data_IF_307142522315
#
_entry.id   IF_307142522315
#
_cell.length_a   1.000
_cell.length_b   1.000
_cell.length_c   1.000
_cell.angle_alpha   90.00
_cell.angle_beta   90.00
_cell.angle_gamma   90.00
#
_symmetry.space_group_name_H-M   'P 1'
#
loop_
_entity.id
_entity.type
_entity.pdbx_description
1 polymer ?
#
# COMPACT_ATOMS: atom_id res chain seq x y z
N UNK A 1 -1.67 6.68 -20.00
CA UNK A 1 -2.06 7.51 -18.69
C UNK A 1 -1.61 6.38 -17.43
N UNK A 2 -0.44 6.33 -16.87
CA UNK A 2 -0.47 5.59 -15.28
C UNK A 2 -1.41 6.29 -14.57
N UNK A 3 -2.63 4.93 -14.22
CA UNK A 3 -3.41 4.94 -13.04
C UNK A 3 -2.53 4.87 -11.92
N UNK A 4 -1.93 6.19 -11.25
CA UNK A 4 -1.12 5.76 -10.19
C UNK A 4 -2.03 5.21 -8.70
N UNK A 5 -1.39 4.39 -8.14
CA UNK A 5 -2.54 3.74 -6.97
C UNK A 5 -2.48 4.67 -5.88
N UNK A 6 -1.85 5.78 -5.35
CA UNK A 6 -1.94 6.69 -4.78
C UNK A 6 -3.47 7.65 -5.36
N UNK A 7 -3.68 8.13 -6.64
CA UNK A 7 -4.84 8.37 -7.15
C UNK A 7 -6.20 7.72 -6.89
N UNK A 8 -6.08 6.66 -7.10
CA UNK A 8 -7.14 5.59 -7.18
C UNK A 8 -7.63 5.20 -5.49
N UNK A 9 -6.57 5.18 -4.42
CA UNK A 9 -6.63 5.17 -3.31
C UNK A 9 -7.29 6.29 -2.39
N UNK A 10 -6.87 7.63 -2.88
CA UNK A 10 -7.54 9.02 -2.85
C UNK A 10 -8.94 8.98 -3.31
N UNK A 11 -9.33 9.14 -4.32
CA UNK A 11 -10.47 8.99 -5.09
C UNK A 11 -11.44 7.92 -4.05
N UNK A 12 -10.69 6.37 -4.09
CA UNK A 12 -11.96 5.83 -2.95
C UNK A 12 -11.82 5.96 -1.77
N UNK A 13 -11.17 6.28 -1.06
CA UNK A 13 -11.60 7.46 0.27
C UNK A 13 -12.56 8.61 0.08
N UNK A 14 -12.06 9.08 -0.73
CA UNK A 14 -13.32 10.23 -0.55
C UNK A 14 -14.88 9.67 -0.77
N UNK A 15 -14.76 8.99 -1.79
CA UNK A 15 -15.86 8.04 -2.15
C UNK A 15 -16.78 7.56 -0.66
N UNK A 16 -15.79 6.76 0.24
CA UNK A 16 -15.65 6.02 1.59
C UNK A 16 -16.49 6.75 2.32
N UNK A 17 -15.97 8.16 2.77
CA UNK A 17 -16.07 9.36 3.46
C UNK A 17 -17.72 9.99 2.98
N UNK A 18 -17.83 9.90 1.64
CA UNK A 18 -19.26 10.78 1.36
C UNK A 18 -20.38 9.89 1.56
N UNK A 19 -19.79 8.59 1.52
CA UNK A 19 -21.28 7.78 1.98
C UNK A 19 -21.54 7.20 3.02
N UNK A 20 -20.18 7.21 3.97
CA UNK A 20 -20.54 7.08 5.44
C UNK A 20 -21.30 8.34 5.86
N UNK A 21 -20.70 9.73 5.10
CA UNK A 21 -21.67 10.58 5.76
C UNK A 21 -23.21 10.94 4.80
N UNK A 22 -23.19 10.58 3.96
CA UNK A 22 -24.72 9.99 3.40
C UNK A 22 -25.37 9.63 4.38
N UNK A 23 -24.42 8.24 4.89
CA UNK A 23 -25.43 7.07 5.53
C UNK A 23 -25.78 7.75 7.26
N UNK A 24 -24.68 8.74 7.92
CA UNK A 24 -25.25 8.91 9.55
C UNK A 24 -26.06 9.92 9.25
N UNK A 25 -26.26 10.91 8.06
CA UNK A 25 -27.17 11.77 8.00
C UNK A 25 -28.72 11.19 7.77
N UNK A 26 -28.66 10.04 6.70
CA UNK A 26 -30.04 9.87 6.44
C UNK A 26 -30.58 9.11 8.06
N UNK A 27 -29.63 8.08 8.45
CA UNK A 27 -30.15 7.74 9.78
C UNK A 27 -30.57 8.31 10.55
N UNK A 28 -30.08 9.89 10.73
CA UNK A 28 -30.28 10.38 11.83
C UNK A 28 -32.07 11.13 11.23
N UNK A 29 -32.12 11.48 10.08
CA UNK A 29 -33.71 11.79 9.53
C UNK A 29 -34.06 10.61 9.55
N UNK A 30 -34.37 9.33 9.27
CA UNK A 30 -35.06 8.28 9.24
C UNK A 30 -35.27 7.83 10.84
N UNK A 31 -35.03 8.21 11.82
CA UNK A 31 -34.67 7.82 13.54
C UNK A 31 -36.04 7.82 13.85
N UNK A 32 -36.93 7.98 13.60
CA UNK A 32 -38.50 7.79 14.28
C UNK A 32 -38.99 6.79 13.55
N UNK A 33 -38.57 6.29 12.27
CA UNK A 33 -39.28 5.60 11.35
C UNK A 33 -38.61 4.16 11.88
N UNK A 34 -37.13 4.23 12.35
CA UNK A 34 -37.21 2.65 12.91
C UNK A 34 -38.06 1.65 13.82
N UNK A 35 -38.27 0.80 13.56
CA UNK A 35 -38.65 0.00 14.63
C UNK A 35 -38.50 -0.55 16.15
N UNK A 36 -37.03 -0.48 16.10
CA UNK A 36 -36.53 -1.04 16.93
C UNK A 36 -34.98 0.67 16.95
N UNK A 37 -34.90 1.33 18.39
CA UNK A 37 -33.87 2.62 18.33
C UNK A 37 -32.63 1.38 18.58
N UNK A 38 -32.35 0.53 18.69
CA UNK A 38 -31.13 -0.22 18.18
C UNK A 38 -30.39 0.39 17.33
N UNK A 39 -31.09 -0.09 16.14
CA UNK A 39 -30.71 -0.34 15.14
C UNK A 39 -30.00 0.94 14.71
N UNK A 40 -30.83 2.02 14.18
CA UNK A 40 -30.17 3.56 13.92
C UNK A 40 -28.83 3.48 14.58
N UNK A 41 -28.76 3.54 15.79
CA UNK A 41 -27.67 3.78 16.76
C UNK A 41 -26.35 2.96 16.51
N UNK A 42 -26.57 1.83 16.59
CA UNK A 42 -25.68 1.11 15.86
C UNK A 42 -24.90 1.45 14.14
N UNK A 43 -25.92 1.54 13.26
CA UNK A 43 -25.58 2.23 12.45
C UNK A 43 -24.91 3.16 11.90
N UNK A 44 -25.47 4.24 13.16
CA UNK A 44 -24.63 5.53 13.35
C UNK A 44 -23.09 5.49 13.58
N UNK A 45 -23.12 4.53 14.64
CA UNK A 45 -21.74 3.98 15.67
C UNK A 45 -20.51 3.56 14.51
N UNK A 46 -21.03 2.54 13.55
CA UNK A 46 -20.28 1.51 12.61
C UNK A 46 -19.97 3.02 11.63
N UNK A 47 -20.78 3.31 11.40
CA UNK A 47 -20.44 4.28 10.25
C UNK A 47 -19.42 5.59 10.63
N UNK A 48 -19.48 5.72 11.93
CA UNK A 48 -18.81 7.01 12.65
C UNK A 48 -17.41 6.64 12.85
N UNK A 49 -17.46 5.35 13.03
CA UNK A 49 -15.95 4.74 13.29
C UNK A 49 -15.41 4.47 11.82
N UNK A 50 -16.18 4.14 10.40
CA UNK A 50 -15.57 4.07 9.39
C UNK A 50 -15.12 5.54 8.91
N UNK A 51 -15.93 6.60 8.86
CA UNK A 51 -15.98 8.10 8.92
C UNK A 51 -14.37 8.00 9.24
N UNK A 52 -14.07 8.45 11.10
CA UNK A 52 -12.82 8.64 11.77
C UNK A 52 -11.72 7.64 10.91
N UNK A 53 -11.86 6.23 10.44
CA UNK A 53 -10.85 5.28 10.25
C UNK A 53 -10.20 6.36 8.69
N UNK A 54 -11.16 6.44 8.01
CA UNK A 54 -11.04 6.83 6.69
C UNK A 54 -10.04 8.19 6.41
N UNK A 55 -11.06 8.99 7.47
CA UNK A 55 -10.61 10.69 7.61
C UNK A 55 -9.13 10.84 8.09
N UNK A 56 -8.56 10.23 9.26
CA UNK A 56 -7.67 9.56 9.28
C UNK A 56 -6.31 9.22 8.49
N UNK A 57 -6.90 8.14 7.88
CA UNK A 57 -6.31 7.75 6.99
C UNK A 57 -5.58 8.49 5.79
N UNK A 58 -6.61 9.58 5.58
CA UNK A 58 -5.96 10.63 4.77
C UNK A 58 -5.33 11.72 5.33
N UNK A 59 -5.80 12.34 5.99
CA UNK A 59 -5.28 13.08 7.09
C UNK A 59 -4.16 12.58 7.95
N UNK A 60 -3.96 11.66 7.81
CA UNK A 60 -2.04 10.96 8.52
C UNK A 60 -1.17 11.93 8.11
N UNK A 61 -1.01 12.02 6.60
CA UNK A 61 0.25 12.11 6.39
C UNK A 61 0.48 13.80 6.47
N UNK A 62 -0.71 13.86 6.08
CA UNK A 62 -1.07 16.33 6.41
C UNK A 62 -0.29 16.28 7.78
N UNK A 63 -0.92 15.62 8.97
CA UNK A 63 -1.04 15.89 10.08
C UNK A 63 0.08 15.69 11.21
N UNK A 64 0.35 14.12 10.74
CA UNK A 64 1.60 13.88 11.49
C UNK A 64 2.90 13.22 10.74
N UNK A 65 2.83 13.50 9.39
CA UNK A 65 4.11 13.53 8.35
C UNK A 65 4.86 11.95 8.59
N UNK A 66 3.72 11.03 9.20
CA UNK A 66 4.20 10.28 9.11
C UNK A 66 3.64 8.77 7.84
N UNK A 67 4.53 7.82 7.61
CA UNK A 67 3.98 6.86 6.64
C UNK A 67 3.21 5.96 6.95
N UNK A 68 1.95 5.68 6.43
CA UNK A 68 1.22 4.90 6.32
C UNK A 68 1.06 3.69 6.01
N UNK A 69 1.78 2.39 6.76
CA UNK A 69 2.07 0.96 6.24
C UNK A 69 1.02 0.24 5.70
N UNK A 70 1.25 -0.33 5.00
CA UNK A 70 0.06 -1.42 4.28
C UNK A 70 -0.77 -2.20 5.25
N UNK A 71 -0.02 -2.72 5.84
CA UNK A 71 -0.27 -3.32 7.46
C UNK A 71 -1.13 -2.55 8.26
N UNK A 72 -1.12 -1.28 8.04
CA UNK A 72 -1.73 -0.24 9.38
C UNK A 72 -3.18 -0.19 8.42
N UNK A 73 -2.77 -0.02 7.44
CA UNK A 73 -4.22 0.36 6.68
C UNK A 73 -5.15 -1.40 6.35
N UNK A 74 -4.71 -2.38 6.43
CA UNK A 74 -5.22 -3.37 5.70
C UNK A 74 -5.92 -4.26 7.65
N UNK A 75 -5.59 -3.30 8.45
CA UNK A 75 -5.43 -3.73 9.48
C UNK A 75 -6.91 -3.09 10.27
N UNK A 76 -7.04 -2.12 9.79
CA UNK A 76 -7.98 -1.04 10.16
C UNK A 76 -9.15 -1.35 9.04
N UNK A 77 -9.14 -1.42 7.92
CA UNK A 77 -10.00 -2.17 7.44
C UNK A 77 -10.58 -3.39 7.81
N UNK A 78 -10.00 -4.36 8.17
CA UNK A 78 -10.27 -6.00 8.32
C UNK A 78 -11.13 -5.39 9.76
N UNK A 79 -10.33 -4.99 10.86
CA UNK A 79 -11.24 -4.39 11.88
C UNK A 79 -12.49 -4.13 11.97
N UNK A 80 -13.07 -3.35 10.84
CA UNK A 80 -14.19 -2.72 10.65
C UNK A 80 -15.41 -3.53 9.68
N UNK A 81 -14.71 -4.48 8.80
CA UNK A 81 -15.07 -5.71 8.27
C UNK A 81 -16.30 -6.72 8.35
N UNK A 82 -16.17 -7.30 9.12
CA UNK A 82 -17.67 -7.94 10.18
C UNK A 82 -18.84 -7.13 9.99
N UNK A 83 -18.37 -5.82 10.67
CA UNK A 83 -19.39 -4.77 11.04
C UNK A 83 -20.34 -4.58 9.74
N UNK A 84 -19.31 -4.03 8.87
CA UNK A 84 -19.98 -3.60 7.49
C UNK A 84 -20.73 -4.85 6.90
N UNK A 85 -20.24 -5.67 7.04
CA UNK A 85 -21.40 -7.15 6.95
C UNK A 85 -22.65 -7.37 7.79
N UNK A 86 -22.43 -7.46 8.61
CA UNK A 86 -23.76 -7.61 9.52
C UNK A 86 -24.68 -6.26 9.62
N UNK A 87 -24.35 -5.19 9.42
CA UNK A 87 -24.75 -4.04 9.26
C UNK A 87 -25.94 -4.07 7.50
N UNK A 88 -24.68 -4.57 6.71
CA UNK A 88 -25.70 -5.01 5.12
C UNK A 88 -26.31 -5.88 5.33
N UNK A 89 -26.54 -7.00 6.45
CA UNK A 89 -27.44 -8.32 7.03
C UNK A 89 -28.53 -8.04 7.50
N UNK A 90 -28.59 -6.63 8.87
CA UNK A 90 -29.50 -6.28 9.26
C UNK A 90 -30.93 -5.15 8.36
N UNK A 91 -29.68 -4.50 7.47
CA UNK A 91 -30.57 -3.86 6.38
C UNK A 91 -31.47 -4.04 5.59
N UNK A 92 -30.68 -5.46 5.20
CA UNK A 92 -31.39 -6.04 4.23
C UNK A 92 -32.60 -7.04 4.61
N UNK A 93 -32.75 -7.26 5.99
CA UNK A 93 -33.88 -7.92 6.50
C UNK A 93 -34.51 -6.84 7.39
N UNK A 94 -34.36 -5.82 7.56
CA UNK A 94 -35.25 -5.10 8.59
C UNK A 94 -36.64 -4.11 8.27
N UNK A 95 -37.48 -4.89 8.64
CA UNK A 95 -38.80 -3.85 8.43
C UNK A 95 -38.81 -2.36 9.33
N UNK A 96 -39.44 -1.46 8.37
CA UNK A 96 -38.80 -0.16 8.68
C UNK A 96 -40.98 -0.08 8.69
N UNK A 97 -40.90 0.92 9.96
CA UNK A 97 -42.28 0.94 10.40
C UNK A 97 -42.38 2.32 9.96
N UNK A 98 -43.95 2.88 9.32
CA UNK A 98 -43.96 4.32 9.42
C UNK A 98 -44.63 4.95 7.61
N UNK A 99 -45.42 5.70 7.62
CA UNK A 99 -45.68 6.38 6.64
C UNK A 99 -44.81 7.05 5.73
N UNK A 100 -43.24 6.93 5.96
CA UNK A 100 -41.76 7.52 5.15
C UNK A 100 -41.93 6.79 3.87
N UNK A 101 -41.51 7.80 3.07
CA UNK A 101 -41.48 7.51 1.70
C UNK A 101 -40.62 6.57 1.11
N UNK A 102 -40.85 5.26 0.28
CA UNK A 102 -40.17 3.99 0.15
C UNK A 102 -38.52 4.76 -0.52
N UNK A 103 -38.80 5.78 -0.94
CA UNK A 103 -37.43 6.15 -1.64
C UNK A 103 -36.20 6.32 -0.79
N UNK A 104 -36.73 7.23 0.27
CA UNK A 104 -36.05 7.40 1.07
C UNK A 104 -34.94 5.88 2.17
N UNK A 105 -36.08 4.97 2.21
CA UNK A 105 -35.64 3.93 2.39
C UNK A 105 -34.25 3.12 1.75
N UNK A 106 -34.67 3.07 0.64
CA UNK A 106 -33.74 2.61 -0.67
C UNK A 106 -32.94 3.18 -0.49
N UNK A 107 -33.04 4.53 -0.82
CA UNK A 107 -31.74 6.13 -0.82
C UNK A 107 -30.74 4.83 0.37
N UNK A 108 -31.90 4.96 1.57
CA UNK A 108 -30.30 4.65 2.98
C UNK A 108 -29.61 2.84 2.69
N UNK A 109 -30.74 1.79 2.25
CA UNK A 109 -30.16 1.04 1.45
C UNK A 109 -28.82 1.32 0.60
N UNK A 110 -29.12 1.63 -0.91
CA UNK A 110 -28.26 2.00 -1.44
C UNK A 110 -26.77 2.66 -0.74
N UNK A 111 -27.28 3.40 -0.25
CA UNK A 111 -25.57 3.97 0.61
C UNK A 111 -25.18 2.99 1.17
N UNK A 112 -26.28 2.04 2.33
CA UNK A 112 -25.16 1.51 3.78
C UNK A 112 -24.76 -0.12 2.35
N UNK A 113 -25.52 -0.69 1.70
CA UNK A 113 -25.19 -1.75 1.15
C UNK A 113 -24.19 -1.57 0.29
N UNK A 114 -24.13 -0.31 -0.87
CA UNK A 114 -23.08 0.13 -1.37
C UNK A 114 -21.84 0.64 -1.14
N UNK A 115 -21.68 0.99 0.40
CA UNK A 115 -20.64 1.37 1.15
C UNK A 115 -20.13 0.32 1.46
N UNK A 116 -20.64 -0.70 2.23
CA UNK A 116 -20.32 -2.30 2.81
C UNK A 116 -19.38 -3.00 1.47
N UNK A 117 -20.07 -3.11 0.76
CA UNK A 117 -19.50 -3.51 -0.92
C UNK A 117 -18.06 -3.20 -1.19
N UNK A 118 -17.81 -1.69 -0.99
CA UNK A 118 -17.08 -0.62 -1.61
C UNK A 118 -15.60 -1.41 -0.66
N UNK A 119 -15.55 -1.46 0.78
CA UNK A 119 -15.50 -1.54 1.88
C UNK A 119 -14.85 -2.41 1.67
N UNK A 120 -15.58 -4.05 1.80
CA UNK A 120 -15.29 -5.24 1.07
C UNK A 120 -14.35 -5.88 0.44
N UNK A 121 -14.94 -5.29 -0.69
CA UNK A 121 -14.11 -5.05 -1.97
C UNK A 121 -12.61 -4.50 -1.88
N UNK A 122 -12.44 -3.20 -1.47
CA UNK A 122 -11.07 -2.81 -0.84
C UNK A 122 -10.61 -3.56 -0.24
N UNK A 123 -11.47 -4.45 1.33
CA UNK A 123 -9.82 -4.90 2.11
C UNK A 123 -9.66 -6.23 1.79
N UNK A 124 -10.56 -6.88 0.52
CA UNK A 124 -10.41 -7.96 -0.07
C UNK A 124 -9.27 -7.92 -0.87
N UNK A 125 -9.22 -6.49 -1.59
CA UNK A 125 -8.59 -6.49 -2.98
C UNK A 125 -7.59 -6.06 -2.29
N UNK A 126 -6.87 -5.19 -1.17
CA UNK A 126 -6.07 -4.99 -0.48
C UNK A 126 -4.80 -6.69 0.06
N UNK A 127 -5.89 -6.99 0.66
CA UNK A 127 -4.72 -8.20 1.20
C UNK A 127 -4.58 -9.30 0.12
N UNK A 128 -5.27 -9.02 -0.46
CA UNK A 128 -5.36 -10.17 -1.83
C UNK A 128 -3.47 -9.74 -2.70
N UNK A 129 -4.14 -8.30 -3.04
CA UNK A 129 -2.76 -7.92 -3.82
C UNK A 129 -1.42 -7.89 -2.94
N UNK A 130 -1.79 -7.11 -1.41
CA UNK A 130 -0.32 -7.62 -0.59
C UNK A 130 0.42 -9.32 -0.66
N UNK A 131 -1.02 -10.00 -0.39
CA UNK A 131 -0.09 -11.45 -0.66
C UNK A 131 0.51 -11.86 -1.75
N UNK A 132 -0.10 -11.64 -2.87
CA UNK A 132 0.80 -11.65 -4.36
C UNK A 132 2.00 -11.22 -4.26
N UNK A 133 2.02 -10.09 -3.96
CA UNK A 133 3.44 -9.23 -4.05
C UNK A 133 4.17 -9.90 -2.54
N UNK A 134 4.02 -10.22 -1.57
CA UNK A 134 4.99 -11.02 -0.72
C UNK A 134 5.54 -12.21 -1.38
N UNK A 135 4.46 -12.97 -2.06
CA UNK A 135 5.08 -14.21 -3.15
C UNK A 135 5.68 -14.26 -3.87
N UNK A 136 5.60 -13.23 -4.27
CA UNK A 136 5.89 -12.37 -5.62
C UNK A 136 7.67 -11.97 -5.76
N UNK A 137 7.88 -10.65 -5.09
CA UNK A 137 9.19 -9.79 -5.23
C UNK A 137 8.94 -9.26 -3.83
N UNK A 138 8.22 -9.06 -3.21
CA UNK A 138 8.82 -7.97 -1.92
C UNK A 138 8.39 -8.86 -0.78
N UNK A 139 8.72 -9.13 -0.03
CA UNK A 139 8.75 -10.15 1.66
C UNK A 139 7.94 -8.89 2.56
N UNK A 140 8.93 -7.67 3.01
CA UNK A 140 8.93 -6.46 3.66
C UNK A 140 7.57 -5.46 3.14
N UNK A 141 6.64 -5.73 2.27
CA UNK A 141 5.00 -4.87 1.25
C UNK A 141 4.66 -4.84 2.39
N UNK A 142 4.22 -5.02 3.86
CA UNK A 142 3.65 -5.24 4.91
C UNK A 142 3.95 -3.41 5.62
N UNK A 143 5.12 -3.30 6.28
CA UNK A 143 5.73 -2.75 6.29
C UNK A 143 6.13 -0.94 5.35
N UNK A 144 5.27 -1.40 4.05
CA UNK A 144 6.37 -0.39 2.92
C UNK A 144 4.85 0.78 3.33
N UNK A 145 5.28 1.94 2.86
CA UNK A 145 4.07 3.39 2.92
C UNK A 145 3.51 2.75 1.70
N UNK A 146 2.38 2.86 2.13
CA UNK A 146 1.03 2.91 1.09
C UNK A 146 1.14 3.58 -0.45
N UNK A 147 1.23 5.02 0.14
CA UNK A 147 1.18 5.60 -0.73
C UNK A 147 3.15 6.24 -1.48
N UNK A 148 4.20 5.60 -1.25
CA UNK A 148 5.06 5.67 -1.66
C UNK A 148 5.47 5.24 -2.73
N UNK A 149 6.27 6.27 -3.90
CA UNK A 149 6.65 6.11 -5.00
C UNK A 149 7.78 5.64 -5.12
N UNK A 150 8.14 4.61 -6.02
CA UNK A 150 6.77 3.70 -6.91
C UNK A 150 6.71 2.87 -5.91
N UNK A 151 4.80 2.60 -6.42
CA UNK A 151 3.57 2.00 -5.59
C UNK A 151 4.41 0.44 -5.39
N UNK A 152 3.98 -0.10 -3.50
CA UNK A 152 4.15 -0.83 -3.47
C UNK A 152 3.46 -2.33 -4.34
N UNK A 153 2.42 -2.02 -5.05
CA UNK A 153 1.75 -2.37 -5.95
C UNK A 153 1.65 -2.38 -7.20
N UNK A 154 2.80 -2.45 -8.09
CA UNK A 154 3.27 -2.60 -9.55
C UNK A 154 2.35 -2.77 -9.92
N UNK A 155 1.19 -2.56 -10.49
CA UNK A 155 0.29 -3.71 -11.29
C UNK A 155 0.22 -3.93 -12.56
N UNK A 156 0.77 -3.78 -13.35
CA UNK A 156 1.64 -4.45 -14.45
C UNK A 156 2.50 -5.70 -14.30
N UNK A 157 3.48 -5.51 -13.39
CA UNK A 157 4.40 -6.42 -12.91
C UNK A 157 3.41 -7.53 -12.16
N UNK A 158 2.18 -7.62 -11.35
CA UNK A 158 1.57 -8.17 -11.06
C UNK A 158 0.59 -9.13 -11.85
N UNK A 159 -0.02 -8.14 -13.19
CA UNK A 159 -0.79 -8.99 -13.67
C UNK A 159 -0.08 -9.43 -14.89
N UNK A 160 1.45 -9.39 -15.17
CA UNK A 160 2.54 -10.54 -15.89
C UNK A 160 2.26 -11.72 -14.92
N UNK A 161 3.07 -11.62 -13.62
CA UNK A 161 2.78 -12.49 -12.75
C UNK A 161 1.72 -13.62 -12.54
N UNK A 162 0.53 -12.65 -12.86
CA UNK A 162 -0.89 -13.77 -13.05
C UNK A 162 -0.83 -14.48 -14.32
N UNK A 163 -0.55 -14.12 -15.48
CA UNK A 163 -0.45 -14.51 -16.32
C UNK A 163 0.52 -16.07 -16.47
N UNK A 164 1.60 -15.08 -16.17
CA UNK A 164 3.00 -16.13 -16.40
C UNK A 164 2.73 -17.50 -15.60
N UNK A 165 1.58 -17.90 -14.71
CA UNK A 165 1.58 -19.03 -14.15
C UNK A 165 1.47 -20.30 -14.76
N UNK A 166 2.16 -21.39 -15.68
CA UNK A 166 2.40 -22.41 -15.92
C UNK A 166 3.14 -23.02 -14.85
N UNK A 167 2.34 -23.96 -13.66
CA UNK A 167 2.12 -25.41 -13.07
C UNK A 167 4.12 -25.57 -12.63
N UNK A 168 5.00 -24.55 -12.24
CA UNK A 168 5.98 -25.17 -11.99
C UNK A 168 6.40 -23.91 -10.79
N UNK A 169 5.87 -24.17 -9.66
CA UNK A 169 6.85 -23.85 -8.39
C UNK A 169 7.88 -24.21 -7.96
N UNK A 170 8.65 -24.53 -8.54
CA UNK A 170 10.27 -24.40 -8.66
C UNK A 170 11.05 -23.95 -7.55
N UNK A 171 10.62 -24.11 -5.96
CA UNK A 171 11.49 -23.49 -4.89
C UNK A 171 12.99 -23.56 -5.52
N UNK A 172 13.79 -22.16 -6.22
CA UNK A 172 14.88 -22.32 -6.58
C UNK A 172 15.88 -21.89 -5.19
N UNK A 173 16.15 -23.16 -4.51
CA UNK A 173 17.42 -23.20 -3.78
C UNK A 173 18.56 -22.46 -4.47
N UNK A 174 18.59 -21.02 -4.08
CA UNK A 174 19.99 -20.67 -4.57
C UNK A 174 21.12 -21.06 -3.98
N UNK A 175 22.09 -21.67 -4.88
CA UNK A 175 23.60 -21.78 -4.75
C UNK A 175 23.91 -20.87 -4.26
N UNK A 176 24.54 -20.16 -3.29
CA UNK A 176 25.62 -19.11 -2.74
C UNK A 176 26.56 -18.83 -4.12
N UNK A 177 27.02 -20.08 -4.52
CA UNK A 177 28.47 -19.38 -5.79
C UNK A 177 28.11 -18.96 -7.81
N UNK A 178 26.75 -19.03 -7.21
CA UNK A 178 26.50 -18.49 -8.80
C UNK A 178 26.56 -16.94 -8.97
N UNK A 179 27.14 -16.44 -9.25
CA UNK A 179 27.33 -15.00 -10.09
C UNK A 179 26.13 -14.68 -10.50
N UNK A 180 26.03 -13.32 -9.98
CA UNK A 180 24.58 -12.68 -10.67
C UNK A 180 24.48 -12.07 -11.71
N UNK A 181 24.22 -13.10 -12.89
CA UNK A 181 24.07 -11.70 -13.98
C UNK A 181 22.75 -11.52 -13.92
N UNK A 182 22.53 -9.98 -14.00
CA UNK A 182 21.80 -9.32 -14.31
C UNK A 182 21.00 -9.17 -15.19
N UNK A 183 20.07 -10.43 -15.37
CA UNK A 183 18.64 -10.25 -16.87
C UNK A 183 17.82 -8.90 -16.00
N UNK A 184 18.27 -7.88 -16.61
CA UNK A 184 17.49 -6.85 -16.51
C UNK A 184 16.53 -6.58 -18.28
N UNK A 185 15.77 -6.88 -18.59
CA UNK A 185 15.10 -6.81 -19.59
C UNK A 185 14.82 -5.37 -19.73
N UNK A 186 15.85 -4.57 -19.80
CA UNK A 186 15.50 -2.90 -20.01
C UNK A 186 15.73 -2.71 -21.53
N UNK A 187 14.73 -1.79 -21.97
CA UNK A 187 14.54 -1.73 -23.65
C UNK A 187 14.80 -0.61 -23.70
N UNK A 188 15.92 -0.26 -23.16
CA UNK A 188 17.16 0.82 -23.26
C UNK A 188 18.62 0.82 -22.99
N UNK A 189 19.46 0.52 -23.78
CA UNK A 189 21.07 0.79 -24.17
C UNK A 189 21.58 0.93 -22.49
N UNK A 190 21.49 0.77 -22.09
CA UNK A 190 23.09 1.42 -20.78
C UNK A 190 24.48 0.96 -21.09
N UNK A 191 25.33 1.71 -21.97
CA UNK A 191 26.75 0.78 -22.09
C UNK A 191 27.45 1.12 -20.45
N UNK A 192 27.37 -0.16 -19.97
CA UNK A 192 28.15 -0.20 -18.60
C UNK A 192 29.74 -0.90 -19.46
N UNK A 193 30.76 0.14 -19.12
CA UNK A 193 32.34 -0.20 -19.19
C UNK A 193 32.55 -1.42 -19.01
N UNK A 194 33.10 -2.64 -19.34
CA UNK A 194 33.52 -4.10 -18.89
C UNK A 194 34.64 -3.55 -18.09
N UNK A 195 34.78 -4.40 -16.70
CA UNK A 195 35.97 -4.23 -15.96
C UNK A 195 37.04 -5.12 -16.45
N UNK A 196 38.13 -4.48 -16.50
CA UNK A 196 39.45 -5.69 -17.13
C UNK A 196 39.84 -6.50 -15.82
N UNK A 197 40.25 -7.36 -16.91
CA UNK A 197 40.93 -8.33 -16.03
C UNK A 197 41.88 -8.18 -14.99
N UNK A 198 41.98 -9.27 -14.10
CA UNK A 198 43.71 -8.76 -13.28
C UNK A 198 44.73 -9.22 -14.20
N UNK A 199 45.29 -8.29 -13.60
CA UNK A 199 47.01 -8.44 -14.53
C UNK A 199 47.47 -9.88 -12.98
N UNK A 200 48.20 -10.68 -13.70
CA UNK A 200 49.05 -11.58 -13.04
C UNK A 200 50.49 -10.79 -12.79
N UNK A 201 50.95 -10.21 -12.13
CA UNK A 201 52.61 -9.93 -11.48
C UNK A 201 52.59 -10.99 -10.55
N UNK A 202 53.66 -12.23 -11.29
CA UNK A 202 54.56 -12.87 -10.69
C UNK A 202 55.84 -12.06 -9.83
N UNK A 203 56.24 -12.55 -8.48
CA UNK A 203 57.78 -12.08 -7.96
C UNK A 203 58.00 -11.84 -6.90
N UNK A 204 58.26 -12.58 -5.57
CA UNK A 204 59.28 -12.24 -5.09
C UNK A 204 59.69 -11.48 -4.24
N UNK A 205 59.83 -11.54 -2.68
CA UNK A 205 60.43 -10.82 -1.98
C UNK A 205 60.39 -10.25 -0.62
N UNK A 206 60.18 -10.96 0.87
CA UNK A 206 60.34 -10.16 1.78
C UNK A 206 59.56 -9.22 2.41
N UNK A 207 59.23 -9.36 3.44
CA UNK A 207 58.70 -8.59 4.74
C UNK A 207 59.60 -8.18 6.16
N UNK A 208 60.06 -7.41 7.08
CA UNK A 208 58.82 -6.25 7.55
C UNK A 208 58.89 -4.80 7.32
N UNK A 209 58.06 -4.10 7.65
CA UNK A 209 58.20 -2.88 8.35
C UNK A 209 58.71 -1.64 7.97
N UNK A 210 57.97 -0.90 7.43
CA UNK A 210 57.97 0.64 7.59
C UNK A 210 56.32 1.31 7.14
N UNK A 211 55.65 1.37 7.57
CA UNK A 211 54.31 2.12 7.93
C UNK A 211 54.33 3.05 6.56
N UNK A 212 53.50 2.78 5.68
CA UNK A 212 53.05 3.79 4.31
C UNK A 212 51.67 3.27 4.17
N UNK A 213 51.07 4.44 4.49
CA UNK A 213 49.47 4.78 4.28
C UNK A 213 49.36 3.66 2.30
N UNK A 214 48.29 3.43 2.38
CA UNK A 214 47.25 2.48 1.50
C UNK A 214 46.19 3.75 1.12
N UNK A 215 45.39 4.65 -0.18
CA UNK A 215 44.55 5.17 -0.03
C UNK A 215 43.39 4.20 -0.05
N UNK A 216 43.11 4.85 1.04
CA UNK A 216 41.63 3.67 1.38
C UNK A 216 40.78 5.17 0.22
N UNK A 217 40.14 4.26 -1.06
CA UNK A 217 39.50 4.56 -1.91
C UNK A 217 38.21 3.34 -1.72
N UNK A 218 37.98 2.99 -0.34
CA UNK A 218 36.49 2.68 -0.34
C UNK A 218 35.48 3.29 0.02
N UNK A 219 34.96 3.54 -1.30
CA UNK A 219 33.63 4.10 -1.92
C UNK A 219 32.32 3.27 -0.60
N UNK A 220 32.38 3.82 0.83
CA UNK A 220 31.55 3.32 1.47
C UNK A 220 29.90 3.98 0.96
N UNK A 221 29.47 2.48 0.50
CA UNK A 221 27.60 3.34 0.00
C UNK A 221 27.06 3.62 1.27
N UNK A 222 26.41 4.58 1.30
CA UNK A 222 25.80 5.26 2.47
C UNK A 222 24.82 4.18 3.21
N UNK A 223 24.51 3.95 4.30
CA UNK A 223 23.70 3.48 4.67
C UNK A 223 22.41 4.35 5.05
N UNK A 224 21.04 3.86 4.81
CA UNK A 224 20.27 4.44 4.77
C UNK A 224 19.61 5.65 5.51
N UNK A 225 20.14 5.40 6.76
CA UNK A 225 20.12 6.87 7.66
C UNK A 225 20.96 8.27 7.27
N UNK A 226 22.34 7.70 6.47
CA UNK A 226 22.65 8.77 6.32
C UNK A 226 22.35 9.93 5.00
N UNK A 227 21.39 8.84 4.02
CA UNK A 227 21.12 9.55 2.76
C UNK A 227 19.96 10.27 3.52
N UNK A 228 19.76 10.54 4.55
CA UNK A 228 18.72 10.98 4.82
C UNK A 228 18.93 12.91 5.29
N UNK A 229 20.34 13.03 5.79
CA UNK A 229 20.77 14.30 6.11
C UNK A 229 21.67 14.85 5.07
N UNK A 230 22.37 13.91 3.63
CA UNK A 230 22.79 14.86 2.68
C UNK A 230 22.32 16.55 1.84
N UNK A 231 22.54 17.06 2.97
CA UNK A 231 22.16 18.36 2.05
C UNK A 231 23.39 18.53 0.83
N UNK A 232 22.45 18.82 -0.39
CA UNK A 232 23.78 18.70 -1.34
C UNK A 232 23.59 20.50 -1.66
N UNK A 233 24.98 21.04 -1.24
CA UNK A 233 25.60 22.09 -1.13
C UNK A 233 25.99 22.37 -2.76
N UNK A 234 25.09 22.96 -3.95
CA UNK A 234 25.89 22.97 -5.16
C UNK A 234 26.67 24.54 -5.34
N UNK A 235 27.98 24.57 -5.90
CA UNK A 235 28.66 25.61 -6.08
C UNK A 235 28.38 26.12 -7.45
N UNK A 236 27.87 26.97 -7.32
CA UNK A 236 27.84 27.97 -9.20
C UNK A 236 29.53 28.48 -9.42
N UNK A 237 30.00 27.66 -10.24
CA UNK A 237 31.17 28.74 -10.83
C UNK A 237 30.51 29.67 -11.62
N UNK A 238 30.91 30.90 -11.18
CA UNK A 238 30.47 32.37 -11.45
C UNK A 238 31.81 32.61 -12.79
N UNK A 239 31.97 33.00 -14.16
CA UNK A 239 32.87 33.17 -14.79
C UNK A 239 33.23 34.48 -14.76
#
# INVERSE_FOLDING_TARGET
MTFYFRTFRQVLSVIMLFMSTATIVLAFFMLPCFSRNVIPWLLVSIQMLSFIRTLWSISRKLLTSSSQSVASEAIGLFSLFPFHLILALILATTEFKGKSSPTVYMLLQVFVIGGSVIHIVYTTGLVIVALITVFAFDKDVWIRDIDSSPSPFPVPILIEYLRLRPSTWQRGEGNPNQPYVCQIHSILPCDCPAKPPPREDAGAGENPQKTKSLPHLLVRVPDAAQQRTSISISFEAVR
#
